data_IF_099360979298
#
_entry.id   IF_099360979298
#
_cell.length_a   1.000
_cell.length_b   1.000
_cell.length_c   1.000
_cell.angle_alpha   90.00
_cell.angle_beta   90.00
_cell.angle_gamma   90.00
#
_symmetry.space_group_name_H-M   'P 1'
#
loop_
_entity.id
_entity.type
_entity.pdbx_description
1 polymer ?
#
# COMPACT_ATOMS: atom_id res chain seq x y z
N UNK A 1 -7.57 -1.25 30.71
CA UNK A 1 -6.14 -0.12 30.51
C UNK A 1 -5.29 -0.42 28.74
N UNK A 2 -6.43 0.46 28.09
CA UNK A 2 -6.11 0.27 26.65
C UNK A 2 -4.57 0.31 26.38
N UNK A 3 -3.81 -0.62 25.72
CA UNK A 3 -2.75 -0.98 25.06
C UNK A 3 -2.26 0.82 24.54
N UNK A 4 -1.21 1.70 25.28
CA UNK A 4 -0.74 2.81 24.60
C UNK A 4 -0.31 3.28 23.47
N UNK A 5 0.30 1.99 22.79
CA UNK A 5 0.57 2.00 21.86
C UNK A 5 -0.58 1.85 20.56
N UNK A 6 -1.68 1.10 20.57
CA UNK A 6 -2.89 0.84 20.23
C UNK A 6 -3.30 2.33 19.93
N UNK A 7 -3.54 3.44 20.74
CA UNK A 7 -4.41 4.44 20.93
C UNK A 7 -3.27 5.66 20.20
N UNK A 8 -1.88 5.53 19.83
CA UNK A 8 -0.99 5.99 19.30
C UNK A 8 -1.20 5.37 17.39
N UNK A 9 -1.23 4.33 17.39
CA UNK A 9 -1.28 3.83 16.04
C UNK A 9 -2.66 4.43 15.19
N UNK A 10 -3.83 4.17 16.38
CA UNK A 10 -5.20 4.46 15.97
C UNK A 10 -4.92 6.31 15.43
N UNK A 11 -4.71 7.21 16.60
CA UNK A 11 -4.64 8.53 16.19
C UNK A 11 -3.47 8.71 15.05
N UNK A 12 -2.41 8.21 14.45
CA UNK A 12 -1.64 8.60 13.53
C UNK A 12 -2.15 7.79 12.12
N UNK A 13 -3.19 6.81 12.29
CA UNK A 13 -4.24 6.58 11.00
C UNK A 13 -4.92 7.73 10.67
N UNK A 14 -6.00 8.33 11.72
CA UNK A 14 -6.69 9.57 11.70
C UNK A 14 -6.22 10.73 11.28
N UNK A 15 -4.66 11.21 11.90
CA UNK A 15 -4.01 12.45 11.27
C UNK A 15 -3.67 12.20 9.76
N UNK A 16 -3.34 10.96 9.47
CA UNK A 16 -2.79 10.27 7.90
C UNK A 16 -4.57 10.43 7.09
N UNK A 17 -5.29 9.96 7.49
CA UNK A 17 -6.52 9.85 6.65
C UNK A 17 -7.17 11.04 6.50
N UNK A 18 -6.81 12.19 7.48
CA UNK A 18 -6.96 13.80 6.93
C UNK A 18 -5.93 14.34 6.48
N UNK A 19 -5.12 14.51 5.96
CA UNK A 19 -3.63 14.45 5.18
C UNK A 19 -3.91 13.95 3.84
N UNK A 20 -4.88 12.71 3.65
CA UNK A 20 -5.40 12.49 2.60
C UNK A 20 -6.45 13.10 1.89
N UNK A 21 -6.41 14.29 2.12
CA UNK A 21 -7.79 15.19 1.79
C UNK A 21 -9.02 14.33 1.65
N UNK A 22 -9.66 13.65 2.61
CA UNK A 22 -10.81 12.81 2.72
C UNK A 22 -11.36 12.47 1.44
N UNK A 23 -10.92 12.35 0.26
CA UNK A 23 -10.92 11.87 -1.20
C UNK A 23 -11.70 10.30 -0.66
N UNK A 24 -12.47 10.56 -1.43
CA UNK A 24 -13.50 8.91 -1.13
C UNK A 24 -12.55 7.62 -1.86
N UNK A 25 -12.19 6.76 -1.24
CA UNK A 25 -11.65 5.72 -0.94
C UNK A 25 -12.53 4.57 -2.00
N UNK A 26 -11.28 4.53 -3.20
CA UNK A 26 -12.09 3.87 -4.46
C UNK A 26 -11.71 2.21 -4.10
N UNK A 27 -12.98 1.41 -3.96
CA UNK A 27 -13.18 0.24 -4.05
C UNK A 27 -13.06 -0.59 -4.81
N UNK A 28 -12.83 -2.01 -5.26
CA UNK A 28 -13.09 -2.74 -6.34
C UNK A 28 -12.56 -2.30 -7.83
N UNK A 29 -11.45 -1.84 -7.91
CA UNK A 29 -11.22 -1.42 -9.20
C UNK A 29 -9.45 -1.38 -9.01
N UNK A 30 -8.69 -1.46 -10.36
CA UNK A 30 -7.21 -1.45 -10.63
C UNK A 30 -7.29 0.18 -10.31
N UNK A 31 -5.70 0.72 -9.31
CA UNK A 31 -5.19 1.74 -9.82
C UNK A 31 -4.61 2.43 -10.19
N UNK A 32 -3.95 1.08 -10.49
CA UNK A 32 -2.31 1.45 -11.57
C UNK A 32 -1.52 0.11 -11.75
N UNK A 33 -0.27 0.84 -12.79
CA UNK A 33 0.80 -0.37 -12.51
C UNK A 33 1.77 -0.04 -11.59
N UNK A 34 2.36 -1.21 -11.30
CA UNK A 34 3.79 -0.80 -10.64
C UNK A 34 4.63 -2.02 -10.71
N UNK A 35 6.15 -1.62 -10.68
CA UNK A 35 7.24 -2.38 -11.11
C UNK A 35 7.79 -3.03 -10.08
N UNK A 36 7.60 -4.11 -9.85
CA UNK A 36 8.03 -4.75 -8.77
C UNK A 36 9.85 -4.95 -8.69
N UNK A 37 10.63 -4.25 -8.28
CA UNK A 37 12.22 -3.92 -8.59
C UNK A 37 12.49 -4.89 -7.82
N UNK A 38 12.34 -5.01 -6.25
CA UNK A 38 12.84 -5.97 -5.71
C UNK A 38 12.22 -6.45 -4.40
N UNK A 39 12.72 -7.63 -3.50
CA UNK A 39 11.50 -7.76 -2.11
C UNK A 39 12.86 -8.65 -0.98
N UNK A 40 12.47 -7.92 0.02
CA UNK A 40 13.48 -8.01 1.48
C UNK A 40 12.29 -8.35 2.38
N UNK A 41 13.31 -9.44 3.47
CA UNK A 41 12.61 -9.41 4.29
C UNK A 41 12.51 -8.55 5.26
N UNK A 42 11.65 -8.13 6.38
CA UNK A 42 11.24 -6.85 6.96
C UNK A 42 12.46 -6.68 7.93
N UNK A 43 13.05 -8.20 8.67
CA UNK A 43 13.78 -7.48 9.75
C UNK A 43 15.39 -6.88 8.80
N UNK A 44 15.70 -6.95 7.77
CA UNK A 44 16.82 -6.52 6.95
C UNK A 44 16.24 -4.75 6.81
N UNK A 45 15.32 -4.54 6.75
CA UNK A 45 15.17 -3.29 5.86
C UNK A 45 15.85 -2.11 6.39
N UNK A 46 15.81 -2.17 7.84
CA UNK A 46 16.43 -1.06 8.73
C UNK A 46 17.89 -1.01 8.82
N UNK A 47 18.55 -1.97 8.08
CA UNK A 47 19.91 -1.87 7.04
C UNK A 47 19.96 -1.68 6.14
N UNK A 48 19.03 -1.67 5.04
CA UNK A 48 18.77 -1.38 3.92
C UNK A 48 17.92 -0.32 3.08
N UNK A 49 17.15 0.40 3.95
CA UNK A 49 16.14 1.58 3.57
C UNK A 49 16.10 2.42 4.79
N UNK A 50 15.74 3.49 5.03
CA UNK A 50 15.42 4.50 5.91
C UNK A 50 13.47 3.75 5.56
N UNK A 51 12.96 3.46 6.09
CA UNK A 51 11.03 3.24 6.40
C UNK A 51 10.30 4.40 7.09
N UNK A 52 10.12 5.55 6.18
CA UNK A 52 9.34 6.75 6.31
C UNK A 52 8.38 6.20 7.63
N UNK A 53 7.96 7.66 8.26
CA UNK A 53 6.65 7.19 9.27
C UNK A 53 5.35 7.17 8.58
N UNK A 54 5.34 7.74 7.82
CA UNK A 54 4.31 7.38 6.64
C UNK A 54 4.24 5.80 6.25
N UNK A 55 4.99 5.40 5.74
CA UNK A 55 5.77 3.78 5.44
C UNK A 55 4.80 3.03 6.48
N UNK A 56 5.33 3.39 7.41
CA UNK A 56 4.98 2.86 9.35
C UNK A 56 4.21 2.98 9.48
N UNK A 57 3.08 4.01 9.43
CA UNK A 57 1.77 4.06 8.96
C UNK A 57 0.61 2.89 8.51
N UNK A 58 1.51 2.77 6.86
CA UNK A 58 0.62 2.51 6.17
C UNK A 58 0.88 0.55 5.90
N UNK A 59 1.77 0.05 6.51
CA UNK A 59 2.44 -1.32 6.57
C UNK A 59 2.78 -1.53 7.71
N UNK A 60 2.58 -3.11 7.93
CA UNK A 60 3.22 -4.52 8.47
C UNK A 60 4.51 -4.57 8.69
N UNK A 61 5.69 -3.99 9.28
CA UNK A 61 7.20 -4.45 8.87
C UNK A 61 7.58 -5.09 10.13
N UNK A 62 6.57 -6.07 10.62
CA UNK A 62 6.79 -7.25 11.84
C UNK A 62 7.78 -7.78 11.09
N UNK A 63 9.37 -8.30 12.27
CA UNK A 63 9.71 -9.69 11.45
C UNK A 63 8.96 -10.95 10.88
N UNK A 64 9.26 -11.74 9.96
CA UNK A 64 9.14 -12.80 9.59
C UNK A 64 7.97 -12.26 8.10
N UNK A 65 8.10 -10.75 7.61
CA UNK A 65 7.01 -10.46 6.60
C UNK A 65 7.95 -10.39 5.88
N UNK A 66 7.57 -10.11 4.57
CA UNK A 66 8.05 -9.81 3.27
C UNK A 66 8.19 -8.60 2.85
N UNK A 67 8.83 -7.43 2.54
CA UNK A 67 8.41 -6.01 1.77
C UNK A 67 8.74 -5.90 0.68
N UNK A 68 7.70 -5.50 -0.57
CA UNK A 68 7.94 -5.33 -2.25
C UNK A 68 8.33 -3.92 -2.30
N UNK A 69 9.79 -3.41 -2.93
CA UNK A 69 9.95 -2.54 -3.38
C UNK A 69 9.63 -1.96 -4.65
N UNK A 70 8.73 -1.03 -4.99
CA UNK A 70 7.77 -0.70 -6.18
C UNK A 70 7.81 0.31 -6.68
N UNK A 71 8.53 0.08 -7.85
CA UNK A 71 8.24 1.99 -8.86
C UNK A 71 6.91 1.66 -9.42
N UNK A 72 6.39 2.70 -9.01
CA UNK A 72 4.87 3.35 -10.08
C UNK A 72 5.32 3.37 -11.36
N UNK A 73 4.77 2.30 -12.41
CA UNK A 73 4.99 2.58 -13.96
C UNK A 73 3.70 3.36 -14.55
N UNK A 74 2.27 3.65 -13.62
CA UNK A 74 1.70 4.23 -14.40
C UNK A 74 0.09 3.96 -12.93
N UNK A 75 -0.48 5.23 -13.22
CA UNK A 75 -1.43 5.10 -12.51
C UNK A 75 -2.76 5.37 -13.09
N UNK A 76 -3.48 4.98 -13.20
CA UNK A 76 -5.49 4.88 -14.20
C UNK A 76 -6.07 6.18 -13.09
N UNK A 77 -6.48 7.39 -13.95
CA UNK A 77 -7.44 8.25 -13.07
C UNK A 77 -8.31 8.45 -14.67
N UNK A 78 -9.80 7.56 -14.61
CA UNK A 78 -10.40 7.05 -13.52
C UNK A 78 -9.58 5.50 -13.22
N UNK A 79 -9.20 5.43 -11.98
CA UNK A 79 -9.45 3.74 -11.86
C UNK A 79 -10.53 2.87 -12.50
N UNK A 80 -9.52 1.67 -12.61
CA UNK A 80 -10.45 0.42 -13.75
C UNK A 80 -11.00 -0.71 -12.96
N UNK A 81 -12.18 -0.58 -12.91
CA UNK A 81 -13.24 -1.77 -12.35
C UNK A 81 -12.77 -2.95 -12.48
N UNK A 82 -12.86 -3.67 -11.09
CA UNK A 82 -11.76 -4.73 -11.12
C UNK A 82 -12.40 -5.74 -9.66
N UNK A 83 -12.80 -6.99 -10.05
CA UNK A 83 -13.16 -8.27 -8.83
C UNK A 83 -11.65 -8.30 -8.28
N UNK A 84 -11.36 -8.10 -6.89
CA UNK A 84 -10.52 -8.59 -6.68
C UNK A 84 -9.96 -10.19 -6.29
N UNK A 85 -9.17 -11.08 -6.51
CA UNK A 85 -9.06 -12.16 -6.40
C UNK A 85 -7.18 -12.52 -5.86
N UNK A 86 -7.50 -14.21 -5.09
CA UNK A 86 -6.83 -14.35 -3.92
C UNK A 86 -5.29 -14.71 -4.39
N UNK A 87 -4.43 -14.35 -4.25
CA UNK A 87 -2.72 -14.57 -4.68
C UNK A 87 -2.72 -13.39 -5.76
N UNK A 88 -1.47 -13.44 -6.33
CA UNK A 88 -1.20 -13.03 -7.83
C UNK A 88 -1.90 -13.58 -8.85
N UNK A 89 -2.90 -12.70 -9.82
CA UNK A 89 -3.50 -13.17 -10.64
C UNK A 89 -3.25 -12.51 -12.16
N UNK A 90 -3.56 -12.95 -12.95
CA UNK A 90 -3.67 -12.45 -14.40
C UNK A 90 -4.51 -11.80 -14.46
N UNK A 91 -4.54 -10.37 -14.65
CA UNK A 91 -5.81 -9.48 -14.90
C UNK A 91 -5.19 -8.80 -16.43
N UNK A 92 -6.54 -8.91 -16.96
CA UNK A 92 -6.76 -8.27 -18.73
C UNK A 92 -7.30 -7.13 -18.42
N UNK A 93 -6.63 -5.82 -18.83
CA UNK A 93 -7.23 -4.58 -18.66
C UNK A 93 -8.09 -4.98 -19.72
N UNK A 94 -9.22 -3.97 -19.92
CA UNK A 94 -10.13 -3.80 -20.98
C UNK A 94 -9.44 -3.31 -22.28
N UNK A 95 -10.26 -3.65 -23.08
CA UNK A 95 -9.68 -3.32 -24.37
C UNK A 95 -9.93 -1.86 -24.78
N UNK A 96 -9.21 -1.22 -24.98
CA UNK A 96 -9.99 0.17 -25.39
C UNK A 96 -9.34 1.47 -24.63
N UNK A 97 -8.60 2.07 -25.21
CA UNK A 97 -7.60 3.69 -24.88
C UNK A 97 -7.05 3.14 -23.49
N UNK A 98 -5.94 3.04 -23.86
CA UNK A 98 -4.71 3.48 -23.22
C UNK A 98 -3.73 4.80 -23.88
#
# INVERSE_FOLDING_TARGET
MTDSKHDELVMNAYELWNELDGEPMVYGAVLGIVKVVACYRTEDLGYLFEVTDLQRALGNYAPGRYAWVCEVVERFNPPIPAKGMQGIWKWNPPVGDR
#
